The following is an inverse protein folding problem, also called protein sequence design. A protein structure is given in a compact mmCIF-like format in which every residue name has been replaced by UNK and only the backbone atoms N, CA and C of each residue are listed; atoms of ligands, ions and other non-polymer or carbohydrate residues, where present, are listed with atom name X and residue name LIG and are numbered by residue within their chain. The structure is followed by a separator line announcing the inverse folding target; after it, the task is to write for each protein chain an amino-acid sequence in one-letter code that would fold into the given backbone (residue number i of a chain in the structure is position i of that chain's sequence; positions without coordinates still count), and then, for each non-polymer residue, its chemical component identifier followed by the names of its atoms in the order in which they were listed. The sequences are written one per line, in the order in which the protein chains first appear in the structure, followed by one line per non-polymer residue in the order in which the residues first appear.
data_IF_716164318714
#
_entry.id   IF_716164318714
#
_cell.length_a   1.000
_cell.length_b   1.000
_cell.length_c   1.000
_cell.angle_alpha   90.00
_cell.angle_beta   90.00
_cell.angle_gamma   90.00
#
_symmetry.space_group_name_H-M   'P 1'
#
loop_
_entity.id
_entity.type
_entity.pdbx_description
1 polymer ?
#
# COMPACT_ATOMS: atom_id res chain seq x y z
N UNK A 1 -4.17 -34.00 -27.35
CA UNK A 1 -3.99 -32.15 -27.88
C UNK A 1 -2.96 -31.55 -26.24
N UNK A 2 -2.37 -31.05 -26.44
CA UNK A 2 -1.19 -30.92 -25.38
C UNK A 2 -1.14 -29.18 -25.66
N UNK A 3 -1.98 -28.32 -24.79
CA UNK A 3 -1.73 -26.66 -24.74
C UNK A 3 -0.85 -26.43 -23.55
N UNK A 4 0.50 -26.53 -24.24
CA UNK A 4 1.86 -25.53 -23.95
C UNK A 4 1.72 -24.12 -24.04
N UNK A 5 1.74 -23.23 -22.49
CA UNK A 5 1.28 -22.02 -21.97
C UNK A 5 2.53 -21.83 -21.43
N UNK A 6 3.68 -21.03 -22.44
CA UNK A 6 4.41 -20.78 -21.92
C UNK A 6 4.35 -18.65 -21.81
N UNK A 7 4.33 -18.20 -21.04
CA UNK A 7 4.84 -17.07 -20.55
C UNK A 7 6.43 -16.58 -20.89
N UNK A 8 6.40 -16.23 -22.45
CA UNK A 8 7.35 -15.20 -22.76
C UNK A 8 7.61 -13.94 -21.90
N UNK A 9 8.87 -13.93 -21.05
CA UNK A 9 9.10 -12.64 -20.04
C UNK A 9 9.60 -11.67 -21.09
N UNK A 10 9.04 -10.68 -21.53
CA UNK A 10 9.17 -9.18 -22.53
C UNK A 10 10.18 -8.84 -21.68
N UNK A 11 10.86 -7.70 -21.98
CA UNK A 11 12.14 -7.08 -21.83
C UNK A 11 11.65 -5.96 -20.49
N UNK A 12 11.57 -6.83 -19.26
CA UNK A 12 11.34 -6.14 -18.20
C UNK A 12 11.97 -4.25 -18.27
N UNK A 13 10.98 -3.31 -18.20
CA UNK A 13 11.32 -1.66 -18.61
C UNK A 13 11.81 -1.69 -17.42
N UNK A 14 14.14 -0.80 -17.87
CA UNK A 14 15.14 -0.66 -17.16
C UNK A 14 14.47 0.14 -15.55
N UNK A 15 15.56 0.32 -14.57
CA UNK A 15 15.38 1.08 -13.50
C UNK A 15 15.10 2.74 -14.08
N UNK A 16 14.31 3.44 -13.90
CA UNK A 16 13.83 4.79 -14.24
C UNK A 16 14.72 5.96 -13.51
N UNK A 17 15.89 6.34 -14.04
CA UNK A 17 16.88 6.87 -12.94
C UNK A 17 16.07 8.74 -13.21
N UNK A 18 15.56 9.02 -12.01
CA UNK A 18 14.50 10.45 -12.17
C UNK A 18 13.32 9.88 -10.83
N UNK A 19 13.05 9.03 -10.16
CA UNK A 19 11.82 8.96 -9.07
C UNK A 19 13.10 8.81 -7.81
N UNK A 20 13.28 10.31 -7.20
CA UNK A 20 13.52 10.56 -5.98
C UNK A 20 12.14 9.86 -5.39
N UNK A 21 12.88 9.59 -4.09
CA UNK A 21 11.43 8.89 -3.17
C UNK A 21 10.95 10.27 -2.71
N UNK A 22 9.72 10.56 -3.62
CA UNK A 22 8.87 11.70 -2.78
C UNK A 22 8.58 11.79 -0.97
N UNK A 23 9.14 13.53 -0.97
CA UNK A 23 8.83 13.20 0.69
C UNK A 23 7.86 12.21 0.77
N UNK A 24 8.01 11.25 2.05
CA UNK A 24 7.45 10.78 3.47
C UNK A 24 5.93 11.49 3.27
N UNK A 25 4.35 10.57 3.21
CA UNK A 25 3.19 11.33 3.72
C UNK A 25 3.41 12.30 4.45
N UNK A 26 3.40 13.52 4.22
CA UNK A 26 3.23 14.40 4.73
C UNK A 26 2.28 15.09 5.97
N UNK A 27 2.09 15.07 6.67
CA UNK A 27 1.26 15.58 8.19
C UNK A 27 0.13 16.41 7.32
N UNK A 28 -0.97 16.52 7.29
CA UNK A 28 -1.80 17.24 6.51
C UNK A 28 -1.52 18.95 7.72
N UNK A 29 -0.58 19.57 7.17
CA UNK A 29 -0.84 20.89 7.42
C UNK A 29 -1.81 21.61 7.05
N UNK A 30 -3.01 22.16 7.75
CA UNK A 30 -3.27 23.22 7.82
C UNK A 30 -4.67 23.93 7.16
N UNK A 31 -5.82 23.88 6.94
CA UNK A 31 -6.72 24.35 6.87
C UNK A 31 -8.26 24.10 7.06
N UNK A 32 -8.76 23.52 8.01
CA UNK A 32 -10.14 23.30 8.59
C UNK A 32 -10.18 23.30 9.95
N UNK A 33 -11.35 23.22 10.74
CA UNK A 33 -11.58 22.96 12.26
C UNK A 33 -11.40 21.71 12.84
N UNK A 34 -10.84 21.08 13.83
CA UNK A 34 -11.15 20.40 14.68
C UNK A 34 -11.77 19.48 14.73
N UNK A 35 -11.93 18.44 14.60
CA UNK A 35 -12.85 17.20 14.71
C UNK A 35 -12.34 15.80 14.34
N UNK A 36 -11.71 15.03 15.38
CA UNK A 36 -12.22 14.47 16.62
C UNK A 36 -10.78 13.48 17.50
N UNK A 37 -10.74 13.34 18.66
CA UNK A 37 -9.83 12.37 19.50
C UNK A 37 -9.96 10.71 18.85
N UNK A 38 -8.76 10.10 18.77
CA UNK A 38 -8.79 8.87 17.70
C UNK A 38 -10.18 7.98 18.21
N UNK A 39 -10.89 7.49 16.99
CA UNK A 39 -11.36 6.27 17.00
C UNK A 39 -10.46 5.44 17.32
N UNK A 40 -10.51 4.52 18.51
CA UNK A 40 -10.22 3.24 18.82
C UNK A 40 -11.24 2.44 18.09
N UNK A 41 -10.90 2.57 16.95
CA UNK A 41 -11.51 1.56 16.37
C UNK A 41 -10.51 -0.37 16.47
N UNK A 42 -11.03 -0.76 17.50
CA UNK A 42 -10.71 -1.93 17.73
C UNK A 42 -11.81 -2.75 16.70
N UNK A 43 -12.08 -2.44 15.60
CA UNK A 43 -12.41 -3.48 14.20
C UNK A 43 -11.41 -4.22 13.92
N UNK A 44 -11.12 -5.55 14.74
CA UNK A 44 -11.03 -6.69 13.87
C UNK A 44 -9.42 -6.96 13.11
N UNK A 45 -8.49 -5.89 13.01
CA UNK A 45 -7.38 -6.13 12.60
C UNK A 45 -6.64 -5.30 13.14
N UNK A 46 -6.40 -4.94 14.69
CA UNK A 46 -5.24 -4.63 15.14
C UNK A 46 -4.05 -5.54 15.00
N UNK A 47 -3.07 -6.11 14.84
CA UNK A 47 -2.17 -6.92 14.68
C UNK A 47 -1.46 -6.64 15.60
N UNK A 48 -1.21 -5.70 16.27
CA UNK A 48 -0.53 -5.34 17.38
C UNK A 48 0.80 -4.34 16.80
N UNK A 49 0.43 -4.54 15.29
CA UNK A 49 2.48 -3.77 14.62
C UNK A 49 1.70 -3.02 14.29
N UNK A 50 1.96 -1.49 14.46
CA UNK A 50 1.63 -0.55 13.77
C UNK A 50 2.58 0.18 12.84
N UNK A 51 3.15 -0.86 11.83
CA UNK A 51 2.90 -0.69 10.58
C UNK A 51 2.40 -1.44 9.73
N UNK A 52 1.86 -2.22 10.51
CA UNK A 52 1.11 -3.63 9.41
C UNK A 52 -0.19 -2.70 9.41
N UNK A 53 -0.48 -2.13 10.62
CA UNK A 53 -1.99 -1.85 10.95
C UNK A 53 -1.94 -0.50 10.11
N UNK A 54 -1.15 0.17 9.80
CA UNK A 54 -0.88 1.27 8.90
C UNK A 54 -1.51 1.12 7.33
N UNK A 55 -0.60 -0.55 7.07
CA UNK A 55 -0.93 -0.51 5.57
C UNK A 55 -2.33 -1.42 5.34
N UNK A 56 -2.86 -2.29 6.38
CA UNK A 56 -4.28 -2.59 6.30
C UNK A 56 -5.17 -1.61 6.58
N UNK A 57 -5.15 -0.70 6.93
CA UNK A 57 -6.03 0.63 6.90
C UNK A 57 -6.01 1.25 5.43
N UNK A 58 -4.66 0.97 4.64
CA UNK A 58 -4.36 1.90 3.43
C UNK A 58 -4.99 1.13 2.45
N UNK A 59 -5.35 0.14 2.72
CA UNK A 59 -6.04 -1.43 1.99
C UNK A 59 -7.49 -1.36 2.22
N UNK A 60 -7.84 -0.65 3.01
CA UNK A 60 -9.57 -0.51 3.33
C UNK A 60 -9.74 0.52 3.07
N UNK A 61 -9.08 2.23 2.68
CA UNK A 61 -8.86 2.97 1.46
C UNK A 61 -9.22 2.54 -0.02
N UNK A 62 -8.18 1.87 -0.16
CA UNK A 62 -7.89 1.37 -1.72
C UNK A 62 -9.03 0.59 -1.74
N UNK A 63 -9.92 -0.27 -1.23
CA UNK A 63 -11.16 -1.29 -1.21
C UNK A 63 -12.42 0.33 -2.25
N UNK A 64 -12.27 1.47 -1.63
CA UNK A 64 -12.94 2.41 -1.67
C UNK A 64 -13.30 3.01 -2.71
N UNK A 65 -12.04 3.00 -3.59
CA UNK A 65 -11.64 3.54 -5.03
C UNK A 65 -12.21 3.05 -6.37
N UNK A 66 -12.54 3.57 -7.15
CA UNK A 66 -12.71 3.72 -8.24
C UNK A 66 -12.35 2.11 -9.20
N UNK A 67 -13.18 1.16 -9.38
CA UNK A 67 -12.38 0.13 -9.63
C UNK A 67 -10.55 -0.15 -10.83
N UNK A 68 -11.53 1.17 -11.58
CA UNK A 68 -9.87 1.89 -12.39
C UNK A 68 -8.16 2.09 -11.61
N UNK A 69 -8.65 2.28 -10.49
CA UNK A 69 -7.56 2.67 -9.62
C UNK A 69 -7.50 1.76 -7.73
N UNK A 70 -8.27 0.90 -8.30
CA UNK A 70 -8.06 -0.09 -7.38
C UNK A 70 -7.02 -0.96 -7.20
N UNK A 71 -6.58 -1.52 -8.73
CA UNK A 71 -4.92 -2.36 -8.90
C UNK A 71 -3.69 -1.37 -8.58
N UNK A 72 -3.96 -0.46 -8.99
CA UNK A 72 -2.25 0.42 -8.67
C UNK A 72 -2.20 0.42 -6.69
N UNK A 73 -3.74 1.09 -6.49
CA UNK A 73 -3.62 0.99 -4.69
C UNK A 73 -3.31 -0.18 -4.21
N UNK A 74 -3.79 -1.51 -4.57
CA UNK A 74 -3.58 -2.63 -3.92
C UNK A 74 -2.03 -3.03 -4.16
N UNK A 75 -1.61 -2.73 -5.40
CA UNK A 75 -0.12 -2.88 -5.89
C UNK A 75 1.24 -2.15 -4.61
N UNK A 76 0.84 -1.44 -4.43
CA UNK A 76 1.71 -0.07 -3.78
C UNK A 76 1.35 -0.72 -2.36
N UNK A 77 0.25 -1.06 -1.88
CA UNK A 77 -0.01 -1.38 -0.45
C UNK A 77 0.25 -2.48 -0.44
N UNK A 78 0.33 -3.48 -1.23
CA UNK A 78 0.87 -4.83 -1.20
C UNK A 78 3.04 -4.98 -1.09
N UNK A 79 3.50 -4.48 -1.82
CA UNK A 79 4.65 -4.03 -2.07
C UNK A 79 5.06 -3.16 -0.76
N UNK A 80 4.45 -2.07 0.39
CA UNK A 80 5.09 -1.59 1.22
C UNK A 80 4.87 -2.94 2.50
N UNK A 81 3.92 -3.57 2.64
CA UNK A 81 3.59 -5.31 3.21
C UNK A 81 4.46 -5.98 3.17
N UNK A 82 5.00 -6.09 2.01
CA UNK A 82 6.10 -7.23 1.65
C UNK A 82 7.01 -6.17 2.90
N UNK A 83 7.64 -5.68 2.33
CA UNK A 83 8.66 -4.57 3.15
C UNK A 83 8.77 -4.25 4.17
N UNK A 84 7.98 -4.14 4.66
CA UNK A 84 7.59 -4.06 6.56
C UNK A 84 7.34 -5.57 7.02
N UNK A 85 7.17 -6.21 6.56
CA UNK A 85 7.30 -7.98 6.83
C UNK A 85 8.76 -8.27 6.67
N UNK A 86 9.04 -8.01 5.63
CA UNK A 86 10.85 -8.56 5.44
C UNK A 86 11.62 -7.92 6.72
N UNK A 87 11.26 -6.53 6.98
CA UNK A 87 11.99 -5.61 8.05
C UNK A 87 11.76 -6.37 8.90
N UNK A 88 10.57 -6.55 9.58
CA UNK A 88 10.08 -7.17 11.11
C UNK A 88 10.51 -8.80 10.88
N UNK A 89 11.21 -9.84 10.25
CA UNK A 89 11.42 -10.75 10.18
C UNK A 89 12.88 -10.70 10.68
N UNK A 90 14.09 -9.83 10.44
CA UNK A 90 15.42 -9.50 10.59
C UNK A 90 15.69 -9.15 12.17
#
# INVERSE_FOLDING_TARGET
MTHSWSPQPGPRPGPQPGMQPGPRPGLPVGGGPQVVPPVSHHSGEDTGHPAVDAVLRSLANAARLAPAEQIAEYEAAHQVLQETLASIDR
#
